data_IF_417961868664
#
_entry.id   IF_417961868664
#
_cell.length_a   1.000
_cell.length_b   1.000
_cell.length_c   1.000
_cell.angle_alpha   90.00
_cell.angle_beta   90.00
_cell.angle_gamma   90.00
#
_symmetry.space_group_name_H-M   'P 1'
#
loop_
_entity.id
_entity.type
_entity.pdbx_description
1 polymer ?
#
# COMPACT_ATOMS: atom_id res chain seq x y z
N UNK A 1 -8.69 6.63 31.46
CA UNK A 1 -9.47 6.40 30.44
C UNK A 1 -9.41 4.91 30.36
N UNK A 2 -10.30 4.47 30.17
CA UNK A 2 -10.51 2.51 29.56
C UNK A 2 -10.86 2.85 28.54
N UNK A 3 -9.81 2.70 27.77
CA UNK A 3 -10.38 2.19 25.54
C UNK A 3 -11.78 1.73 25.42
N UNK A 4 -12.33 2.31 25.10
CA UNK A 4 -14.07 2.43 24.62
C UNK A 4 -14.31 1.06 23.67
N UNK A 5 -13.24 0.65 23.20
CA UNK A 5 -13.52 -0.28 21.71
C UNK A 5 -11.96 -0.96 22.39
N UNK A 6 -12.18 -2.88 22.15
CA UNK A 6 -10.91 -3.51 22.33
C UNK A 6 -10.63 -3.23 21.20
N UNK A 7 -9.09 -3.74 21.14
CA UNK A 7 -7.92 -3.27 20.34
C UNK A 7 -7.90 -4.34 18.93
N UNK A 8 -8.04 -4.26 18.02
CA UNK A 8 -8.14 -4.92 16.30
C UNK A 8 -7.13 -6.14 16.99
N UNK A 9 -8.04 -7.50 16.22
CA UNK A 9 -7.25 -9.07 16.14
C UNK A 9 -6.03 -8.42 15.71
N UNK A 10 -4.79 -9.61 16.57
CA UNK A 10 -3.92 -9.23 15.89
C UNK A 10 -3.75 -10.69 15.23
N UNK A 11 -3.18 -10.99 14.20
CA UNK A 11 -3.26 -12.15 12.93
C UNK A 11 -1.41 -12.47 13.14
N UNK A 12 -1.09 -13.53 12.76
CA UNK A 12 -0.10 -14.50 12.81
C UNK A 12 0.39 -15.10 11.55
N UNK A 13 0.58 -14.12 10.58
CA UNK A 13 0.61 -15.00 9.46
C UNK A 13 2.07 -15.91 9.28
N UNK A 14 2.52 -17.06 8.33
CA UNK A 14 1.44 -17.33 7.37
C UNK A 14 0.22 -18.12 7.63
N UNK A 15 -0.21 -18.46 9.01
CA UNK A 15 -1.46 -19.02 9.46
C UNK A 15 -2.85 -18.74 9.30
N UNK A 16 -2.26 -17.05 9.74
CA UNK A 16 -3.35 -16.32 10.02
C UNK A 16 -3.31 -14.95 9.23
N UNK A 17 -4.26 -14.70 8.11
CA UNK A 17 -4.38 -13.39 7.75
C UNK A 17 -4.78 -12.01 7.71
N UNK A 18 -4.80 -11.27 7.88
CA UNK A 18 -5.83 -9.62 8.20
C UNK A 18 -6.85 -9.87 6.70
N UNK A 19 -7.45 -11.47 6.26
CA UNK A 19 -8.05 -11.40 4.93
C UNK A 19 -8.76 -12.45 5.44
N UNK A 20 -9.98 -12.51 4.74
CA UNK A 20 -10.92 -13.89 4.57
C UNK A 20 -10.58 -15.05 2.87
N UNK A 21 -9.63 -14.46 2.48
CA UNK A 21 -8.66 -15.04 1.65
C UNK A 21 -7.57 -14.99 1.18
N UNK A 22 -6.71 -16.55 0.77
CA UNK A 22 -5.59 -16.38 0.84
C UNK A 22 -4.91 -16.61 -0.01
N UNK A 23 -3.59 -14.90 -0.17
CA UNK A 23 -2.90 -14.73 -1.67
C UNK A 23 -2.86 -16.28 -2.50
N UNK A 24 -2.65 -16.29 -3.73
CA UNK A 24 -1.96 -17.45 -4.67
C UNK A 24 -0.60 -17.27 -4.46
N UNK A 25 0.41 -16.31 -4.01
CA UNK A 25 1.55 -16.34 -3.94
C UNK A 25 1.60 -16.46 -2.79
N UNK A 26 0.91 -16.41 -1.35
CA UNK A 26 1.18 -16.55 -0.13
C UNK A 26 1.65 -15.15 0.27
N UNK A 27 1.51 -15.08 1.74
CA UNK A 27 1.60 -13.51 2.42
C UNK A 27 3.08 -12.51 1.90
N UNK A 28 2.75 -12.03 0.71
CA UNK A 28 3.92 -11.37 0.09
C UNK A 28 4.41 -10.01 0.60
N UNK A 29 5.42 -9.43 -0.23
CA UNK A 29 6.01 -8.29 0.27
C UNK A 29 5.81 -7.09 -0.59
N UNK A 30 5.05 -6.08 -0.90
CA UNK A 30 5.57 -4.94 -1.97
C UNK A 30 6.29 -4.38 -1.90
N UNK A 31 7.56 -4.31 -1.18
CA UNK A 31 8.80 -4.18 -1.53
C UNK A 31 9.32 -5.50 -2.31
N UNK A 32 8.93 -6.64 -2.88
CA UNK A 32 9.72 -7.64 -3.55
C UNK A 32 9.34 -6.80 -4.99
N UNK A 33 10.35 -6.55 -5.48
CA UNK A 33 10.27 -5.81 -7.66
C UNK A 33 9.33 -7.09 -7.98
N UNK A 34 9.84 -8.35 -7.96
CA UNK A 34 9.73 -9.80 -8.87
C UNK A 34 8.37 -9.74 -8.51
N UNK A 35 7.71 -9.68 -7.46
CA UNK A 35 5.80 -9.57 -6.90
C UNK A 35 5.43 -8.96 -7.81
N UNK A 36 5.94 -7.63 -7.96
CA UNK A 36 4.98 -6.95 -8.29
C UNK A 36 5.25 -6.39 -9.81
N UNK A 37 5.86 -7.24 -10.33
CA UNK A 37 6.53 -7.20 -12.07
C UNK A 37 4.97 -8.10 -12.21
N UNK A 38 4.98 -9.24 -11.37
CA UNK A 38 4.40 -10.09 -11.67
C UNK A 38 2.29 -9.74 -11.42
N UNK A 39 2.85 -9.29 -10.64
CA UNK A 39 0.96 -8.28 -10.79
C UNK A 39 0.84 -7.30 -11.56
N UNK A 40 1.73 -6.85 -12.05
CA UNK A 40 1.50 -5.90 -13.09
C UNK A 40 1.49 -6.42 -14.78
N UNK A 41 2.12 -7.90 -14.89
CA UNK A 41 1.50 -8.98 -15.52
C UNK A 41 0.21 -9.00 -16.01
N UNK A 42 -0.03 -9.82 -14.52
CA UNK A 42 -1.55 -10.06 -14.21
C UNK A 42 -2.52 -8.98 -14.27
N UNK A 43 -2.49 -7.65 -14.17
CA UNK A 43 -3.04 -6.34 -14.55
C UNK A 43 -3.39 -6.01 -16.18
N UNK A 44 -2.23 -6.64 -16.46
CA UNK A 44 -2.13 -6.27 -18.21
C UNK A 44 -3.01 -7.39 -18.83
N UNK A 45 -2.79 -8.34 -18.19
CA UNK A 45 -3.76 -9.79 -18.87
C UNK A 45 -4.76 -9.55 -18.65
N UNK A 46 -5.25 -9.02 -17.50
CA UNK A 46 -6.62 -8.27 -17.08
C UNK A 46 -7.60 -7.68 -18.37
N UNK A 47 -6.45 -7.07 -19.14
CA UNK A 47 -6.93 -5.63 -19.89
C UNK A 47 -7.23 -4.13 -19.29
N UNK A 48 -6.30 -4.07 -18.12
CA UNK A 48 -6.02 -2.83 -17.62
C UNK A 48 -4.80 -2.14 -17.65
N UNK A 49 -4.97 -0.82 -17.64
CA UNK A 49 -4.25 0.11 -18.55
C UNK A 49 -3.50 1.12 -17.45
N UNK A 50 -3.79 1.12 -16.33
CA UNK A 50 -3.68 2.02 -15.38
C UNK A 50 -3.75 1.54 -14.07
N UNK A 51 -3.06 1.70 -13.35
CA UNK A 51 -3.01 1.41 -11.61
C UNK A 51 -2.93 2.60 -10.82
N UNK A 52 -3.93 2.83 -9.69
CA UNK A 52 -3.94 4.18 -8.82
C UNK A 52 -3.52 3.62 -7.68
N UNK A 53 -1.84 4.24 -7.53
CA UNK A 53 -1.44 3.42 -6.43
C UNK A 53 -1.85 4.52 -4.91
N UNK A 54 -2.13 3.11 -4.02
CA UNK A 54 -2.24 4.05 -2.73
C UNK A 54 -1.36 5.01 -1.78
N UNK A 55 -1.08 5.76 -2.01
CA UNK A 55 0.15 6.58 -1.31
C UNK A 55 -0.20 7.11 0.22
N UNK A 56 1.32 7.06 1.25
CA UNK A 56 0.98 7.70 2.39
C UNK A 56 1.70 8.15 2.76
N UNK A 57 2.16 9.39 2.88
CA UNK A 57 2.80 10.58 3.14
C UNK A 57 3.68 9.73 4.05
N UNK A 58 4.99 9.86 4.55
CA UNK A 58 5.96 9.38 5.86
C UNK A 58 5.56 10.32 6.74
N UNK A 59 5.27 9.67 8.18
CA UNK A 59 4.76 10.58 9.24
C UNK A 59 5.28 11.31 10.07
N UNK A 60 5.56 12.46 10.40
CA UNK A 60 6.17 13.73 10.39
C UNK A 60 6.73 13.04 12.02
N UNK A 61 7.73 13.20 12.33
CA UNK A 61 8.15 12.23 13.25
C UNK A 61 7.71 11.44 14.34
N UNK A 62 8.19 9.89 14.16
CA UNK A 62 7.89 9.05 15.47
C UNK A 62 6.63 8.91 16.21
N UNK A 63 5.40 9.40 15.78
CA UNK A 63 4.22 8.92 16.08
C UNK A 63 3.68 7.58 15.42
N UNK A 64 3.98 6.74 16.04
CA UNK A 64 3.10 5.29 15.78
C UNK A 64 2.06 5.38 16.60
N UNK A 65 1.34 6.33 16.70
CA UNK A 65 -0.11 6.48 17.02
C UNK A 65 -1.21 5.14 15.84
N UNK A 66 -0.79 4.19 16.05
CA UNK A 66 -2.06 3.11 15.41
C UNK A 66 -3.25 3.81 15.00
N UNK A 67 -3.26 4.16 13.69
CA UNK A 67 -4.08 4.63 13.12
C UNK A 67 -4.17 4.40 11.59
N UNK A 68 -5.18 3.64 11.00
CA UNK A 68 -5.68 2.91 9.98
C UNK A 68 -4.33 1.89 9.32
N UNK A 69 -3.66 1.35 10.42
CA UNK A 69 -3.12 -0.11 10.13
C UNK A 69 -1.48 0.05 9.20
N UNK A 70 -1.51 1.97 8.61
CA UNK A 70 -0.43 1.83 7.61
C UNK A 70 1.00 2.34 8.69
N UNK A 71 1.71 1.60 8.92
CA UNK A 71 3.35 1.74 9.76
C UNK A 71 4.27 2.48 9.44
N UNK A 72 4.04 2.50 8.13
CA UNK A 72 5.10 2.90 7.34
C UNK A 72 4.88 3.58 5.99
N UNK A 73 5.33 5.12 4.86
CA UNK A 73 5.45 5.63 4.02
C UNK A 73 5.02 4.32 3.08
N UNK A 74 4.59 4.68 1.88
CA UNK A 74 4.43 3.59 0.72
C UNK A 74 5.22 4.58 -0.53
N UNK A 75 5.86 5.45 -0.08
CA UNK A 75 6.76 6.60 -1.00
C UNK A 75 8.10 5.79 -1.74
N UNK A 76 8.31 4.59 -0.37
CA UNK A 76 9.53 3.73 -0.87
C UNK A 76 8.92 2.35 -1.63
N UNK A 77 8.25 2.06 -1.97
CA UNK A 77 7.00 1.36 -2.90
C UNK A 77 6.84 1.63 -3.95
N UNK A 78 7.04 3.08 -4.05
CA UNK A 78 6.47 4.05 -5.24
C UNK A 78 7.55 4.25 -6.61
N UNK A 79 9.03 4.16 -6.68
CA UNK A 79 9.59 3.51 -7.67
C UNK A 79 9.43 1.78 -8.27
N UNK A 80 9.81 1.09 -7.41
CA UNK A 80 9.31 -0.35 -7.49
C UNK A 80 7.95 -0.43 -8.69
N UNK A 81 7.03 0.40 -7.91
CA UNK A 81 5.84 -0.08 -9.16
C UNK A 81 5.41 0.71 -10.62
N UNK A 82 6.61 1.89 -10.06
CA UNK A 82 6.60 2.84 -11.51
C UNK A 82 7.78 2.27 -12.45
N UNK A 83 9.06 1.23 -11.59
CA UNK A 83 9.31 0.75 -12.89
C UNK A 83 8.64 -0.47 -13.34
N UNK A 84 8.11 -1.37 -12.73
CA UNK A 84 7.45 -2.60 -13.09
C UNK A 84 5.78 -2.38 -13.88
N UNK A 85 5.50 -1.03 -13.68
CA UNK A 85 4.22 -0.49 -14.88
C UNK A 85 5.00 -0.11 -15.87
N UNK A 86 6.16 0.32 -16.00
CA UNK A 86 6.73 1.03 -17.27
C UNK A 86 7.15 -0.07 -18.28
N UNK A 87 7.35 -1.22 -17.55
CA UNK A 87 8.12 -2.59 -18.01
C UNK A 87 6.88 -3.51 -18.90
N UNK A 88 5.57 -3.18 -17.86
CA UNK A 88 4.26 -3.95 -18.80
C UNK A 88 3.48 -3.34 -19.34
N UNK A 89 4.01 -1.70 -19.85
CA UNK A 89 3.07 -0.68 -20.42
C UNK A 89 1.78 -0.32 -19.76
N UNK A 90 1.78 -0.42 -18.41
CA UNK A 90 1.01 0.14 -17.61
C UNK A 90 1.16 1.52 -17.26
N UNK A 91 0.15 2.46 -17.01
CA UNK A 91 0.24 3.77 -16.69
C UNK A 91 -0.60 3.89 -15.32
N UNK A 92 0.55 4.43 -14.21
CA UNK A 92 0.37 4.82 -12.63
C UNK A 92 -0.06 6.39 -12.59
N UNK A 93 -1.53 6.52 -11.81
CA UNK A 93 -1.66 8.01 -11.02
C UNK A 93 -1.79 7.14 -9.36
N UNK A 94 -1.59 8.44 -8.66
CA UNK A 94 -1.80 8.44 -7.24
C UNK A 94 -2.73 8.29 -6.36
N UNK A 95 -3.63 7.94 -5.64
CA UNK A 95 -4.03 8.09 -4.51
C UNK A 95 -3.77 8.40 -3.33
N UNK A 96 -3.87 9.71 -3.20
CA UNK A 96 -3.54 10.90 -2.01
C UNK A 96 -4.46 9.88 -0.75
N UNK A 97 -3.72 9.51 -0.22
CA UNK A 97 -4.56 9.15 1.66
C UNK A 97 -4.65 10.15 2.16
N UNK A 98 -5.45 9.77 3.52
CA UNK A 98 -6.04 10.79 4.38
C UNK A 98 -4.64 11.13 5.18
N UNK A 99 -3.42 11.49 5.00
CA UNK A 99 -2.47 11.81 5.89
C UNK A 99 -2.72 12.31 6.76
N UNK A 100 -1.82 12.47 7.94
CA UNK A 100 -1.89 13.15 9.46
C UNK A 100 -1.27 14.79 8.69
N UNK A 101 -1.99 15.17 9.04
CA UNK A 101 -1.68 17.26 8.79
C UNK A 101 -1.49 17.30 7.35
N UNK A 102 -2.58 16.43 6.30
CA UNK A 102 -2.38 16.69 5.34
C UNK A 102 -3.39 18.34 5.04
N UNK A 103 -2.80 19.24 4.39
CA UNK A 103 -3.91 20.84 4.05
C UNK A 103 -3.71 20.85 2.72
N UNK A 104 -4.33 21.57 2.22
CA UNK A 104 -4.52 22.27 0.84
C UNK A 104 -3.14 22.61 0.35
N UNK A 105 -2.05 23.58 1.30
CA UNK A 105 -1.07 23.99 0.65
C UNK A 105 -0.03 23.06 0.87
N UNK A 106 0.00 22.09 0.93
CA UNK A 106 0.97 20.60 0.88
C UNK A 106 0.85 20.02 -0.77
N UNK A 107 -0.74 20.02 -1.00
CA UNK A 107 -0.65 19.47 -2.10
C UNK A 107 -0.33 20.23 -3.36
N UNK A 108 0.74 20.75 -3.79
CA UNK A 108 0.48 21.66 -4.79
C UNK A 108 -0.10 21.00 -6.60
N UNK A 109 -0.64 22.03 -6.89
CA UNK A 109 -1.17 22.15 -7.96
C UNK A 109 -0.62 21.25 -9.25
#
# INVERSE_FOLDING_TARGET
ERSKFSFGRVYSPPAELASVYYPARGPYSSMNLSIVREHMHEIREAGIDVVVFSWWKLPASGASERGWGVKDSTDAAAPLVLEAAAEAGIKVCFHLEPYKGRRVGDVRE
#
